data_IF_340071784946
#
_entry.id   IF_340071784946
#
_cell.length_a   1.000
_cell.length_b   1.000
_cell.length_c   1.000
_cell.angle_alpha   90.00
_cell.angle_beta   90.00
_cell.angle_gamma   90.00
#
_symmetry.space_group_name_H-M   'P 1'
#
loop_
_entity.id
_entity.type
_entity.pdbx_description
1 polymer ?
#
# COMPACT_ATOMS: atom_id res chain seq x y z
N UNK A 1 -24.68 7.75 21.10
CA UNK A 1 -24.66 7.62 19.64
C UNK A 1 -22.86 7.30 19.82
N UNK A 2 -22.86 6.21 18.84
CA UNK A 2 -21.67 5.76 18.34
C UNK A 2 -20.83 6.76 17.48
N UNK A 3 -20.29 8.15 17.89
CA UNK A 3 -19.44 8.58 17.14
C UNK A 3 -18.38 7.58 16.25
N UNK A 4 -18.82 7.14 15.24
CA UNK A 4 -18.37 6.55 14.26
C UNK A 4 -17.02 7.36 14.04
N UNK A 5 -15.39 6.48 14.43
CA UNK A 5 -14.33 6.86 14.15
C UNK A 5 -14.19 7.30 12.98
N UNK A 6 -13.75 8.83 12.61
CA UNK A 6 -13.37 9.00 11.41
C UNK A 6 -11.96 8.44 10.99
N UNK A 7 -12.27 7.25 10.96
CA UNK A 7 -10.55 6.55 10.64
C UNK A 7 -10.16 7.28 9.69
N UNK A 8 -9.08 7.88 9.93
CA UNK A 8 -8.63 8.91 9.02
C UNK A 8 -8.00 7.98 7.70
N UNK A 9 -8.10 8.19 6.46
CA UNK A 9 -7.96 7.17 5.63
C UNK A 9 -6.39 7.27 4.98
N UNK A 10 -5.98 5.89 5.41
CA UNK A 10 -4.22 5.89 5.24
C UNK A 10 -4.77 5.86 3.55
N UNK A 11 -3.17 5.86 3.46
CA UNK A 11 -2.56 5.28 2.10
C UNK A 11 -1.10 4.71 2.19
N UNK A 12 -0.77 3.82 0.94
CA UNK A 12 0.32 3.34 1.17
C UNK A 12 0.43 3.69 -0.81
N UNK A 13 2.05 3.98 -0.87
CA UNK A 13 2.45 3.72 -2.60
C UNK A 13 3.20 2.49 -2.97
N UNK A 14 2.87 1.37 -3.96
CA UNK A 14 3.38 0.28 -3.84
C UNK A 14 5.33 0.97 -4.77
N UNK A 15 5.98 0.63 -4.04
CA UNK A 15 7.56 0.48 -4.90
C UNK A 15 7.59 -0.53 -5.62
N UNK A 16 6.89 -1.44 -5.64
CA UNK A 16 7.57 -2.58 -6.33
C UNK A 16 6.66 -3.73 -7.31
N UNK A 17 6.47 -4.20 -7.83
CA UNK A 17 5.59 -5.25 -8.58
C UNK A 17 5.10 -6.61 -7.85
N UNK A 18 4.04 -6.89 -7.08
CA UNK A 18 4.06 -7.76 -6.13
C UNK A 18 2.89 -8.83 -7.20
N UNK A 19 3.07 -9.85 -7.10
CA UNK A 19 2.29 -11.36 -7.60
C UNK A 19 1.42 -12.02 -7.00
N UNK A 20 0.35 -11.84 -6.27
CA UNK A 20 -0.54 -12.91 -5.36
C UNK A 20 0.09 -14.44 -5.63
N UNK A 21 0.12 -15.14 -4.42
CA UNK A 21 0.50 -16.39 -4.11
C UNK A 21 -1.12 -17.07 -4.02
N UNK A 22 -2.06 -16.41 -3.06
CA UNK A 22 -3.60 -16.61 -2.96
C UNK A 22 -4.08 -15.79 -3.22
N UNK A 23 -5.53 -16.32 -3.20
CA UNK A 23 -6.36 -15.38 -3.42
C UNK A 23 -6.99 -14.44 -3.07
N UNK A 24 -6.54 -14.67 -1.20
CA UNK A 24 -7.13 -13.36 -0.47
C UNK A 24 -6.02 -12.23 -0.81
N UNK A 25 -4.86 -11.84 -1.68
CA UNK A 25 -3.72 -10.71 -1.43
C UNK A 25 -3.98 -9.91 -2.66
N UNK A 26 -3.61 -8.92 -2.47
CA UNK A 26 -3.81 -7.91 -3.73
C UNK A 26 -2.48 -8.03 -5.01
N UNK A 27 -3.06 -7.82 -6.00
CA UNK A 27 -1.79 -7.50 -6.89
C UNK A 27 -1.25 -5.79 -6.90
N UNK A 28 -0.06 -5.80 -6.72
CA UNK A 28 0.85 -4.82 -6.71
C UNK A 28 0.96 -4.07 -7.76
N UNK A 29 0.73 -2.98 -8.45
CA UNK A 29 2.04 -2.65 -9.81
C UNK A 29 2.81 -1.60 -9.27
N UNK A 30 4.38 -1.30 -9.53
CA UNK A 30 5.08 -0.22 -8.70
C UNK A 30 4.42 1.57 -9.13
N UNK A 31 3.93 1.81 -8.06
CA UNK A 31 3.48 3.01 -8.09
C UNK A 31 1.88 2.88 -7.97
N UNK A 32 1.86 1.87 -7.78
CA UNK A 32 -0.14 1.82 -7.12
C UNK A 32 -0.05 2.73 -6.05
N UNK A 33 -1.27 3.77 -5.87
CA UNK A 33 -1.69 3.86 -4.90
C UNK A 33 -3.18 3.23 -3.98
N UNK A 34 -2.82 2.49 -2.36
CA UNK A 34 -3.60 1.50 -2.15
C UNK A 34 -4.44 2.17 -0.74
N UNK A 35 -5.55 1.91 -0.76
CA UNK A 35 -6.22 2.35 0.82
C UNK A 35 -6.11 1.49 1.71
N UNK A 36 -5.49 1.79 2.91
CA UNK A 36 -5.11 0.82 3.72
C UNK A 36 -5.90 0.80 4.56
N UNK A 37 -6.26 -0.64 4.89
CA UNK A 37 -7.69 -0.75 5.91
C UNK A 37 -7.44 -1.03 7.16
N UNK A 38 -6.32 -2.34 7.09
CA UNK A 38 -5.27 -2.75 8.92
C UNK A 38 -4.21 -2.77 8.26
N UNK A 39 -3.51 -3.23 9.44
CA UNK A 39 -1.96 -4.08 9.40
C UNK A 39 -1.05 -2.91 8.84
N UNK A 40 -0.35 -1.76 9.73
CA UNK A 40 0.49 -1.19 9.16
C UNK A 40 1.53 -1.39 10.58
N UNK A 41 1.41 -1.91 11.13
CA UNK A 41 2.20 -2.00 12.55
C UNK A 41 2.75 -3.68 11.86
N UNK A 42 2.20 -4.57 11.34
CA UNK A 42 2.68 -5.94 11.27
C UNK A 42 3.23 -6.00 9.24
N UNK A 43 3.56 -7.31 9.18
CA UNK A 43 3.99 -7.82 8.10
C UNK A 43 3.52 -7.45 6.68
N UNK A 44 1.73 -7.59 6.87
CA UNK A 44 1.04 -7.63 6.32
C UNK A 44 -0.09 -6.73 6.12
N UNK A 45 -0.40 -6.05 5.21
CA UNK A 45 -1.52 -4.77 5.48
C UNK A 45 -3.01 -5.75 4.43
N UNK A 46 -4.01 -5.24 4.94
CA UNK A 46 -4.93 -4.86 4.25
C UNK A 46 -5.31 -4.12 3.65
N UNK A 47 -5.68 -4.02 2.00
CA UNK A 47 -6.26 -2.65 1.38
C UNK A 47 -6.83 -2.88 0.56
N UNK A 48 -7.42 -1.35 -0.33
CA UNK A 48 -8.23 -2.17 -1.46
C UNK A 48 -7.50 -1.29 -2.51
N UNK A 49 -7.16 -2.22 -3.63
CA UNK A 49 -7.44 -1.07 -5.02
C UNK A 49 -8.07 -2.01 -5.94
N UNK A 50 -7.82 -0.81 -7.16
CA UNK A 50 -8.21 -1.89 -8.32
C UNK A 50 -9.87 -2.39 -8.40
N UNK A 51 -10.48 -1.97 -7.28
CA UNK A 51 -11.61 -2.28 -6.67
C UNK A 51 -11.74 -3.87 -6.15
N UNK A 52 -10.81 -4.27 -5.73
CA UNK A 52 -10.78 -5.57 -4.91
C UNK A 52 -9.78 -5.20 -3.24
N UNK A 53 -10.45 -5.72 -2.36
CA UNK A 53 -9.76 -5.85 -1.24
C UNK A 53 -8.76 -7.00 -0.83
N UNK A 54 -7.87 -7.17 -0.22
CA UNK A 54 -7.29 -8.19 0.09
C UNK A 54 -5.80 -7.66 0.87
N UNK A 55 -5.04 -8.70 1.51
CA UNK A 55 -3.48 -8.45 1.24
C UNK A 55 -2.16 -8.31 0.79
N UNK A 56 -1.31 -7.21 1.53
CA UNK A 56 -0.24 -7.23 0.80
C UNK A 56 0.83 -6.97 1.54
N UNK A 57 2.20 -7.21 1.31
CA UNK A 57 3.24 -7.61 2.14
C UNK A 57 3.62 -5.81 2.23
N UNK A 58 3.73 -5.71 3.83
CA UNK A 58 3.84 -4.11 3.88
C UNK A 58 5.51 -3.67 3.53
N UNK A 59 6.31 -4.37 3.55
CA UNK A 59 7.62 -4.24 3.13
C UNK A 59 7.80 -3.58 1.80
N UNK A 60 6.76 -3.64 0.86
CA UNK A 60 6.88 -3.62 -0.86
C UNK A 60 6.43 -2.59 -0.94
N UNK A 61 5.62 -1.70 -0.04
CA UNK A 61 5.24 0.01 -0.32
C UNK A 61 5.94 0.96 1.02
N UNK A 62 5.04 2.15 0.58
CA UNK A 62 5.75 3.50 1.81
C UNK A 62 4.58 3.47 2.13
N UNK A 63 4.40 3.97 3.03
CA UNK A 63 2.80 4.86 3.65
C UNK A 63 2.95 6.17 3.73
N UNK A 64 2.03 6.64 2.90
CA UNK A 64 2.01 8.36 2.30
C UNK A 64 0.64 8.89 2.91
N UNK A 65 0.53 10.40 2.89
CA UNK A 65 -0.44 11.22 3.38
C UNK A 65 -1.31 11.18 2.19
N UNK A 66 -2.56 11.59 2.88
CA UNK A 66 -3.56 12.07 1.92
C UNK A 66 -3.55 12.96 0.94
N UNK A 67 -2.36 13.79 0.98
CA UNK A 67 -1.90 14.80 -0.03
C UNK A 67 -1.27 14.22 -0.72
N UNK A 68 -0.40 13.27 -0.66
CA UNK A 68 0.59 12.50 -1.71
C UNK A 68 -0.11 11.83 -2.26
N UNK A 69 -0.91 10.71 -1.87
CA UNK A 69 -2.07 10.20 -2.65
C UNK A 69 -2.71 10.67 -3.93
N UNK A 70 -2.64 12.16 -3.64
CA UNK A 70 -3.52 13.27 -4.54
C UNK A 70 -2.21 13.54 -5.69
N UNK A 71 -1.31 13.46 -5.25
CA UNK A 71 -0.10 14.59 -5.91
C UNK A 71 0.66 13.28 -6.86
N UNK A 72 0.98 14.09 -8.20
CA UNK A 72 1.61 12.92 -8.96
C UNK A 72 3.20 12.74 -9.06
N UNK A 73 3.52 11.85 -10.31
CA UNK A 73 4.51 10.93 -9.85
C UNK A 73 5.88 11.44 -9.57
N UNK A 74 6.49 12.63 -9.55
CA UNK A 74 7.32 13.16 -9.45
C UNK A 74 8.37 12.58 -8.30
N UNK A 75 7.80 12.47 -7.13
CA UNK A 75 7.98 12.21 -5.83
C UNK A 75 8.33 10.59 -5.61
N UNK A 76 7.64 9.88 -6.63
CA UNK A 76 7.80 8.42 -6.40
C UNK A 76 9.01 7.97 -7.14
N UNK A 77 9.56 8.50 -7.93
CA UNK A 77 11.11 8.14 -8.94
C UNK A 77 12.38 8.99 -8.25
N UNK A 78 12.15 9.52 -7.43
CA UNK A 78 13.44 10.00 -6.32
C UNK A 78 13.26 8.98 -5.56
N UNK A 79 12.30 8.54 -5.00
CA UNK A 79 12.35 7.71 -3.54
C UNK A 79 12.83 6.29 -4.02
N UNK A 80 11.99 5.80 -5.49
CA UNK A 80 12.56 4.46 -5.61
C UNK A 80 14.11 4.46 -5.76
N UNK A 81 14.91 5.38 -6.45
CA UNK A 81 16.21 4.87 -6.78
C UNK A 81 17.00 4.89 -5.58
N UNK A 82 16.26 4.87 -4.56
CA UNK A 82 16.97 5.00 -2.58
C UNK A 82 16.89 3.48 -2.67
N UNK A 83 15.94 2.71 -2.93
CA UNK A 83 15.59 1.46 -2.18
C UNK A 83 15.87 0.12 -3.27
N UNK A 84 16.25 -0.96 -2.23
CA UNK A 84 16.48 -2.16 -2.83
C UNK A 84 15.40 -3.31 -2.74
N UNK A 85 15.12 -3.87 -3.85
CA UNK A 85 13.76 -4.73 -3.86
C UNK A 85 13.91 -5.62 -3.02
N UNK A 86 12.84 -5.33 -1.47
CA UNK A 86 13.07 -6.71 -0.86
C UNK A 86 12.08 -7.98 -0.97
N UNK A 87 12.50 -9.15 -0.34
CA UNK A 87 11.57 -10.19 -0.47
C UNK A 87 10.33 -10.40 0.18
N UNK A 88 9.71 -10.94 -0.43
CA UNK A 88 7.98 -10.95 -0.42
C UNK A 88 8.40 -11.82 0.69
N UNK A 89 7.63 -11.61 1.70
CA UNK A 89 6.97 -12.02 2.96
C UNK A 89 5.82 -13.09 2.46
N UNK A 90 6.01 -14.18 3.26
CA UNK A 90 5.92 -15.43 3.28
C UNK A 90 4.36 -15.70 3.80
#
# INVERSE_FOLDING_TARGET
MLRKSTQERRYARAMYDYKPRDDNELRLEAGDVIEVLEGEAGDWCLGFTAGRVGLFPSNYVIFISASEAAEDDHIYSEMKESQKRPTPKA
#
